data_IF_282755816847
#
_entry.id   IF_282755816847
#
_cell.length_a   1.000
_cell.length_b   1.000
_cell.length_c   1.000
_cell.angle_alpha   90.00
_cell.angle_beta   90.00
_cell.angle_gamma   90.00
#
_symmetry.space_group_name_H-M   'P 1'
#
loop_
_entity.id
_entity.type
_entity.pdbx_description
1 polymer ?
#
# COMPACT_ATOMS: atom_id res chain seq x y z
N UNK A 1 20.03 -2.00 6.85
CA UNK A 1 20.83 -1.57 6.23
C UNK A 1 21.47 -2.84 5.10
N UNK A 2 22.62 -3.21 5.74
CA UNK A 2 23.24 -3.84 5.43
C UNK A 2 22.89 -5.55 4.90
N UNK A 3 21.58 -5.78 6.16
CA UNK A 3 21.49 -7.11 5.81
C UNK A 3 20.00 -7.20 4.95
N UNK A 4 19.46 -6.33 4.96
CA UNK A 4 18.66 -5.90 3.67
C UNK A 4 18.94 -5.81 2.34
N UNK A 5 20.37 -5.23 1.71
CA UNK A 5 21.29 -5.23 0.95
C UNK A 5 21.57 -7.06 0.70
N UNK A 6 22.06 -7.58 1.91
CA UNK A 6 22.27 -9.15 1.51
C UNK A 6 21.68 -9.96 1.11
N UNK A 7 20.30 -9.51 1.42
CA UNK A 7 19.07 -10.64 1.12
C UNK A 7 18.36 -10.08 0.21
N UNK A 8 18.48 -8.69 -0.51
CA UNK A 8 17.53 -8.26 -1.92
C UNK A 8 18.82 -8.65 -3.04
N UNK A 9 20.20 -7.93 -2.56
CA UNK A 9 21.02 -7.95 -3.43
C UNK A 9 22.30 -9.40 -3.30
N UNK A 10 22.29 -10.18 -3.52
CA UNK A 10 23.61 -11.32 -3.39
C UNK A 10 24.55 -10.83 -3.36
N UNK A 11 25.42 -10.96 -2.68
CA UNK A 11 26.94 -10.72 -2.57
C UNK A 11 27.38 -11.59 -4.14
N UNK A 12 28.12 -10.32 -4.91
CA UNK A 12 28.50 -11.27 -6.31
C UNK A 12 27.64 -11.10 -7.12
N UNK A 13 26.52 -10.52 -7.42
CA UNK A 13 25.91 -10.58 -8.60
C UNK A 13 25.80 -9.14 -9.30
N UNK A 14 26.11 -9.35 -10.46
CA UNK A 14 26.59 -8.31 -11.16
C UNK A 14 25.13 -7.50 -11.58
N UNK A 15 25.12 -6.27 -12.04
CA UNK A 15 24.33 -5.30 -12.66
C UNK A 15 23.56 -5.84 -13.79
N UNK A 16 24.31 -7.00 -14.46
CA UNK A 16 23.39 -7.40 -15.54
C UNK A 16 22.09 -8.32 -15.01
N UNK A 17 22.54 -8.87 -14.18
CA UNK A 17 21.84 -10.06 -13.53
C UNK A 17 20.58 -9.18 -12.44
N UNK A 18 20.96 -8.33 -11.53
CA UNK A 18 19.66 -7.26 -11.01
C UNK A 18 19.18 -6.91 -12.34
N UNK A 19 19.61 -6.24 -13.15
CA UNK A 19 18.85 -5.25 -14.29
C UNK A 19 17.55 -6.36 -14.96
N UNK A 20 18.26 -7.70 -15.72
CA UNK A 20 17.32 -8.38 -15.83
C UNK A 20 16.56 -9.19 -15.40
N UNK A 21 16.61 -9.26 -13.71
CA UNK A 21 15.59 -9.83 -12.75
C UNK A 21 14.63 -8.77 -12.74
N UNK A 22 14.58 -7.27 -12.55
CA UNK A 22 13.84 -6.68 -12.80
C UNK A 22 13.34 -6.33 -13.62
N UNK A 23 13.74 -6.58 -14.89
CA UNK A 23 13.01 -6.52 -16.27
C UNK A 23 11.72 -7.84 -16.02
N UNK A 24 12.27 -8.98 -15.53
CA UNK A 24 11.31 -9.86 -15.55
C UNK A 24 10.09 -9.96 -15.19
N UNK A 25 10.63 -9.22 -13.42
CA UNK A 25 9.63 -8.81 -12.39
C UNK A 25 8.46 -7.74 -13.41
N UNK A 26 9.07 -6.69 -14.15
CA UNK A 26 7.37 -5.55 -14.66
C UNK A 26 7.21 -6.55 -15.85
N UNK A 27 8.15 -7.31 -16.59
CA UNK A 27 7.41 -7.71 -17.91
C UNK A 27 6.02 -8.95 -17.12
N UNK A 28 6.56 -9.72 -16.09
CA UNK A 28 5.80 -10.68 -15.52
C UNK A 28 4.12 -9.67 -15.09
N UNK A 29 4.56 -8.75 -14.31
CA UNK A 29 3.51 -7.65 -14.47
C UNK A 29 2.55 -7.02 -15.46
N UNK A 30 3.34 -6.58 -15.95
CA UNK A 30 2.50 -5.56 -17.21
C UNK A 30 1.81 -6.84 -18.35
N UNK A 31 2.71 -8.38 -18.22
CA UNK A 31 1.88 -9.08 -19.21
C UNK A 31 0.44 -10.21 -18.72
N UNK A 32 -0.03 -9.05 -17.59
CA UNK A 32 -1.64 -9.78 -16.91
C UNK A 32 -2.58 -9.25 -18.09
N UNK A 33 -2.34 -8.21 -18.63
CA UNK A 33 -3.20 -7.54 -19.28
C UNK A 33 -2.63 -7.70 -21.02
N UNK A 34 -3.14 -8.19 -21.73
CA UNK A 34 -2.84 -8.07 -22.78
C UNK A 34 -4.02 -7.48 -23.89
N UNK A 35 -3.50 -6.33 -24.68
CA UNK A 35 -4.30 -5.19 -24.81
C UNK A 35 -3.87 -5.55 -27.07
N UNK A 36 -5.01 -5.00 -27.65
CA UNK A 36 -4.48 -4.90 -29.45
C UNK A 36 -4.94 -3.60 -29.22
N UNK A 37 -4.04 -2.62 -30.71
CA UNK A 37 -4.19 -1.30 -30.52
C UNK A 37 -2.87 -0.81 -31.40
N UNK A 38 -3.30 0.79 -31.97
CA UNK A 38 -1.58 1.00 -32.19
C UNK A 38 -0.65 1.57 -31.90
N UNK A 39 0.45 1.56 -32.44
CA UNK A 39 1.67 1.60 -31.26
C UNK A 39 1.47 2.67 -30.01
N UNK A 40 0.71 3.80 -30.43
CA UNK A 40 0.14 4.53 -29.72
C UNK A 40 -0.12 4.96 -28.30
N UNK A 41 -1.18 3.68 -28.55
CA UNK A 41 -2.27 3.14 -27.74
C UNK A 41 -1.72 2.32 -26.76
N UNK A 42 -0.92 1.40 -27.41
CA UNK A 42 -0.42 0.50 -26.38
C UNK A 42 0.97 1.33 -26.10
N UNK A 43 1.45 1.58 -26.40
CA UNK A 43 2.44 3.23 -25.42
C UNK A 43 1.86 3.58 -24.26
N UNK A 44 0.75 4.36 -24.16
CA UNK A 44 0.41 4.95 -23.37
C UNK A 44 -0.88 4.15 -22.42
N UNK A 45 -1.20 3.15 -22.82
CA UNK A 45 -1.88 1.50 -21.65
C UNK A 45 -0.74 1.30 -21.03
N UNK A 46 0.41 0.76 -21.08
CA UNK A 46 1.34 0.13 -20.60
C UNK A 46 2.04 1.22 -20.02
N UNK A 47 2.60 2.34 -20.22
CA UNK A 47 2.74 3.49 -19.61
C UNK A 47 2.18 3.90 -18.45
N UNK A 48 0.65 3.97 -18.39
CA UNK A 48 -0.32 4.11 -17.15
C UNK A 48 -0.18 2.83 -16.42
N UNK A 49 -0.39 1.62 -17.24
CA UNK A 49 0.17 0.44 -16.18
C UNK A 49 1.01 0.20 -15.32
N UNK A 50 2.47 0.85 -15.89
CA UNK A 50 3.78 0.67 -15.19
C UNK A 50 3.81 1.68 -13.97
N UNK A 51 3.15 3.13 -14.20
CA UNK A 51 2.92 4.30 -13.19
C UNK A 51 2.17 3.91 -12.64
N UNK A 52 0.83 2.93 -12.55
CA UNK A 52 0.09 1.92 -11.57
C UNK A 52 0.80 1.89 -10.50
N UNK A 53 1.80 0.74 -11.03
CA UNK A 53 2.26 -0.21 -9.87
C UNK A 53 4.04 0.58 -9.14
N UNK A 54 4.28 1.95 -9.55
CA UNK A 54 5.22 2.48 -8.97
C UNK A 54 5.26 3.00 -7.47
N UNK A 55 3.87 2.81 -7.19
CA UNK A 55 2.93 2.77 -5.72
C UNK A 55 2.03 2.17 -5.55
N UNK A 56 1.79 1.58 -3.91
CA UNK A 56 2.75 2.33 -3.08
C UNK A 56 3.84 1.47 -2.85
N UNK A 57 4.49 2.36 -2.27
CA UNK A 57 6.44 0.98 -1.68
C UNK A 57 6.10 0.80 -0.28
N UNK A 58 6.66 -0.66 -0.46
CA UNK A 58 7.07 -0.99 0.20
C UNK A 58 8.19 -0.22 1.44
N UNK A 59 8.44 -0.03 2.54
CA UNK A 59 9.07 0.89 3.42
C UNK A 59 9.18 0.45 4.67
N UNK A 60 9.01 -1.57 4.50
CA UNK A 60 9.82 -2.13 5.80
C UNK A 60 10.94 -3.26 5.23
N UNK A 61 11.70 -3.07 6.28
CA UNK A 61 13.11 -4.17 6.20
C UNK A 61 12.46 -5.35 6.08
N UNK A 62 13.39 -6.32 5.20
CA UNK A 62 13.80 -7.20 4.87
C UNK A 62 12.82 -8.42 6.39
N UNK A 63 12.72 -8.31 7.46
CA UNK A 63 12.57 -8.84 8.91
C UNK A 63 11.24 -8.09 9.24
N UNK A 64 10.39 -7.12 8.54
CA UNK A 64 9.19 -6.71 8.73
C UNK A 64 9.39 -5.72 9.34
N UNK A 65 10.33 -5.03 9.82
CA UNK A 65 10.26 -3.73 10.62
C UNK A 65 10.23 -2.42 9.84
N UNK A 66 9.68 -1.80 10.62
CA UNK A 66 9.05 0.16 9.85
C UNK A 66 9.60 0.85 11.09
N UNK A 67 9.60 2.11 10.65
CA UNK A 67 9.10 3.22 11.59
C UNK A 67 8.13 3.99 11.17
N UNK A 68 7.06 3.97 12.42
CA UNK A 68 5.77 4.15 12.84
C UNK A 68 5.70 5.94 12.68
N UNK A 69 4.77 6.10 12.65
CA UNK A 69 4.49 7.44 12.59
C UNK A 69 4.92 8.67 14.08
N UNK A 70 5.32 8.00 14.89
CA UNK A 70 5.16 8.18 16.41
C UNK A 70 7.11 7.82 16.22
N UNK A 71 7.70 7.28 15.76
CA UNK A 71 8.78 7.30 15.58
C UNK A 71 9.28 6.37 16.04
N UNK A 72 8.63 5.35 16.39
CA UNK A 72 9.34 4.19 17.20
C UNK A 72 9.32 2.73 15.85
N UNK A 73 10.25 2.01 16.32
CA UNK A 73 10.38 0.80 15.39
C UNK A 73 9.41 -0.32 15.84
N UNK A 74 8.77 -0.13 14.57
CA UNK A 74 7.52 -1.52 14.79
C UNK A 74 7.59 -2.67 13.85
N UNK A 75 7.33 -3.71 14.14
CA UNK A 75 7.30 -5.08 13.46
C UNK A 75 5.54 -5.04 12.40
N UNK A 76 5.28 -5.24 10.90
CA UNK A 76 4.50 -5.57 10.50
C UNK A 76 3.83 -7.03 10.96
N UNK A 77 2.32 -6.62 11.25
CA UNK A 77 1.93 -8.41 11.30
C UNK A 77 1.69 -9.39 9.82
N UNK A 78 2.06 -8.20 8.13
CA UNK A 78 2.36 -9.18 7.13
C UNK A 78 3.60 -9.30 6.80
N UNK A 79 4.68 -8.48 7.52
CA UNK A 79 6.08 -8.68 7.17
C UNK A 79 6.11 -7.36 6.18
N UNK A 80 4.89 -6.75 5.59
CA UNK A 80 5.26 -5.83 4.19
C UNK A 80 4.56 -4.30 5.44
N UNK A 81 5.25 -2.78 4.88
CA UNK A 81 4.43 -2.03 5.33
C UNK A 81 4.44 -0.89 4.53
N UNK A 82 3.15 -1.36 3.36
CA UNK A 82 3.07 -0.19 2.08
C UNK A 82 2.55 1.29 2.60
N UNK A 83 3.50 2.20 2.20
CA UNK A 83 2.91 3.68 2.25
C UNK A 83 3.51 4.46 0.61
N UNK A 84 3.86 5.78 0.46
CA UNK A 84 3.28 6.30 -0.69
C UNK A 84 1.52 6.23 -1.22
N UNK A 85 0.66 6.29 -0.15
CA UNK A 85 -0.66 6.26 -0.34
C UNK A 85 -1.48 7.39 -0.77
N UNK A 86 -2.33 7.60 -1.69
CA UNK A 86 -2.63 8.95 -2.07
C UNK A 86 -4.15 8.46 -2.13
N UNK A 87 -4.62 7.77 -1.19
CA UNK A 87 -6.15 7.17 -1.14
C UNK A 87 -7.15 8.03 -2.18
N UNK A 88 -6.96 9.45 -2.03
CA UNK A 88 -7.89 10.57 -2.68
C UNK A 88 -8.02 10.25 -4.08
N UNK A 89 -7.01 9.83 -4.82
CA UNK A 89 -6.55 9.63 -6.31
C UNK A 89 -7.21 8.11 -6.47
N UNK A 90 -6.41 6.97 -5.47
CA UNK A 90 -6.34 5.64 -6.14
C UNK A 90 -7.69 5.16 -5.42
N UNK A 91 -8.30 5.34 -4.71
CA UNK A 91 -9.78 4.58 -4.65
C UNK A 91 -10.88 3.98 -5.44
N UNK A 92 -11.18 5.18 -6.25
CA UNK A 92 -11.88 4.84 -7.29
C UNK A 92 -11.81 3.83 -8.44
N UNK A 93 -10.32 4.19 -8.88
CA UNK A 93 -9.62 2.77 -10.09
C UNK A 93 -8.70 1.88 -9.77
N UNK A 94 -8.06 2.41 -9.18
CA UNK A 94 -6.62 1.78 -8.99
C UNK A 94 -6.88 0.79 -7.70
N UNK A 95 -7.50 0.95 -6.59
CA UNK A 95 -7.27 0.15 -5.55
C UNK A 95 -8.48 -0.99 -6.33
N UNK A 96 -9.77 -0.97 -7.09
CA UNK A 96 -10.37 -1.85 -7.61
C UNK A 96 -10.13 -2.86 -8.84
N UNK A 97 -8.92 -1.73 -9.62
CA UNK A 97 -8.53 -2.51 -10.63
C UNK A 97 -7.15 -3.89 -10.03
N UNK A 98 -6.55 -3.52 -9.18
CA UNK A 98 -5.78 -4.28 -7.93
C UNK A 98 -6.71 -6.05 -7.63
N UNK A 99 -7.46 -5.59 -7.10
CA UNK A 99 -8.37 -6.64 -7.11
C UNK A 99 -8.78 -7.28 -8.40
N UNK A 100 -8.59 -7.06 -9.20
CA UNK A 100 -8.48 -8.14 -10.59
C UNK A 100 -7.23 -8.62 -10.81
N UNK A 101 -5.91 -7.55 -11.02
CA UNK A 101 -4.97 -7.97 -11.58
C UNK A 101 -4.00 -8.65 -10.41
N UNK A 102 -3.97 -8.16 -9.63
CA UNK A 102 -3.28 -8.25 -8.45
C UNK A 102 -3.77 -8.58 -7.19
N UNK A 103 -4.55 -9.79 -7.08
CA UNK A 103 -5.81 -9.76 -5.65
C UNK A 103 -4.69 -10.42 -4.74
N UNK A 104 -3.42 -10.61 -5.14
CA UNK A 104 -2.44 -11.83 -4.04
C UNK A 104 -1.73 -10.05 -3.24
N UNK A 105 -1.91 -9.12 -3.93
CA UNK A 105 -1.22 -8.18 -3.10
C UNK A 105 -1.92 -6.96 -2.43
N UNK A 106 -3.73 -7.15 -2.88
CA UNK A 106 -4.72 -6.52 -1.70
C UNK A 106 -4.62 -6.38 -0.62
N UNK A 107 -4.33 -7.98 0.38
CA UNK A 107 -4.16 -8.24 1.40
C UNK A 107 -2.86 -7.50 2.05
N UNK A 108 -1.67 -7.24 1.26
CA UNK A 108 -0.81 -6.99 1.88
C UNK A 108 -1.31 -5.04 1.14
N UNK A 109 -1.47 -4.81 0.92
CA UNK A 109 -1.98 -3.18 0.89
C UNK A 109 -2.83 -2.55 1.69
N UNK A 110 -3.83 -3.51 2.20
CA UNK A 110 -4.85 -3.61 3.36
C UNK A 110 -4.27 -3.47 4.74
N UNK A 111 -3.48 -5.24 5.21
CA UNK A 111 -2.77 -4.92 5.42
C UNK A 111 -2.18 -3.14 6.32
N UNK A 112 -1.09 -3.29 5.19
CA UNK A 112 -0.76 -1.34 5.60
C UNK A 112 -1.42 -0.74 6.19
N UNK A 113 -2.40 -0.46 5.12
CA UNK A 113 -3.31 0.41 5.71
C UNK A 113 -4.56 0.25 7.03
N UNK A 114 -4.01 -1.30 7.82
CA UNK A 114 -4.30 -1.04 8.44
C UNK A 114 -3.45 -1.12 10.24
N UNK A 115 -2.00 -1.24 9.38
CA UNK A 115 -0.97 -0.92 10.36
C UNK A 115 -0.91 0.65 10.39
N UNK A 116 -1.03 1.51 9.07
CA UNK A 116 -1.38 2.63 9.94
C UNK A 116 -2.11 3.40 10.70
N UNK A 117 -3.47 3.15 10.91
CA UNK A 117 -4.24 2.80 11.76
C UNK A 117 -3.86 2.56 13.00
N UNK A 118 -3.19 1.49 12.98
CA UNK A 118 -2.71 0.65 14.64
C UNK A 118 -1.40 1.44 15.06
N UNK A 119 -0.95 2.05 14.45
CA UNK A 119 0.11 2.82 14.89
C UNK A 119 0.11 4.13 15.10
N UNK A 120 -1.11 4.36 14.94
CA UNK A 120 -1.64 6.52 15.68
C UNK A 120 -2.03 6.14 17.17
N UNK A 121 -1.04 7.32 17.34
CA UNK A 121 -1.32 7.61 18.90
C UNK A 121 -2.11 8.46 18.68
N UNK A 122 -3.17 8.91 19.10
CA UNK A 122 -4.63 9.60 19.67
C UNK A 122 -3.78 10.83 20.68
N UNK A 123 -4.20 12.01 20.13
CA UNK A 123 -3.85 13.30 20.99
C UNK A 123 -5.18 14.21 20.58
N UNK A 124 -5.59 14.00 22.30
CA UNK A 124 -6.51 15.14 22.52
C UNK A 124 -6.49 16.64 22.39
N UNK A 125 -5.36 16.79 22.84
CA UNK A 125 -4.80 17.93 22.46
C UNK A 125 -5.05 18.87 21.05
N UNK A 126 -4.69 17.60 19.71
CA UNK A 126 -5.19 17.99 18.67
C UNK A 126 -6.13 17.64 18.01
N UNK A 127 -6.63 18.66 17.83
CA UNK A 127 -8.23 18.72 17.11
C UNK A 127 -8.32 17.19 15.71
N UNK A 128 -7.15 17.14 14.86
CA UNK A 128 -6.80 16.74 13.91
C UNK A 128 -6.41 14.73 14.35
N UNK A 129 -6.08 15.05 15.38
CA UNK A 129 -5.44 13.77 16.01
C UNK A 129 -6.06 13.04 17.27
N UNK A 130 -7.55 13.89 17.67
CA UNK A 130 -7.74 13.19 19.33
C UNK A 130 -8.65 12.03 18.64
N UNK A 131 -8.40 11.10 17.63
CA UNK A 131 -8.98 9.87 17.83
C UNK A 131 -8.05 9.27 16.39
N UNK A 132 -7.98 7.96 16.82
CA UNK A 132 -7.42 6.97 15.60
C UNK A 132 -8.10 7.11 14.43
N UNK A 133 -7.50 6.82 13.07
CA UNK A 133 -8.12 6.87 12.01
C UNK A 133 -7.62 6.39 11.16
N UNK A 134 -8.35 5.71 9.85
CA UNK A 134 -7.52 5.25 8.78
C UNK A 134 -6.81 6.38 7.94
N UNK A 135 -5.64 5.83 7.24
CA UNK A 135 -5.02 6.63 6.60
C UNK A 135 -6.03 7.78 4.93
N UNK A 136 -5.49 8.68 4.67
CA UNK A 136 -5.51 10.02 3.61
C UNK A 136 -4.71 9.43 2.66
N UNK A 137 -3.52 10.16 3.09
CA UNK A 137 -2.25 10.24 2.21
C UNK A 137 -0.70 10.10 2.66
N UNK A 138 -0.62 8.96 3.67
CA UNK A 138 0.43 8.80 4.24
C UNK A 138 1.77 8.46 3.08
N UNK A 139 2.67 9.26 3.66
CA UNK A 139 3.66 9.25 2.59
C UNK A 139 4.98 8.87 3.98
N UNK A 140 6.03 7.88 3.49
CA UNK A 140 6.89 7.29 4.03
C UNK A 140 6.73 7.06 5.41
N UNK A 141 5.41 6.57 5.86
CA UNK A 141 4.69 6.30 7.23
C UNK A 141 4.29 7.17 7.86
N UNK A 142 4.07 9.04 7.07
CA UNK A 142 3.64 9.78 7.94
C UNK A 142 2.27 10.51 7.36
N UNK A 143 1.17 10.32 8.23
CA UNK A 143 -0.06 11.25 7.26
C UNK A 143 0.43 12.51 7.60
N UNK A 144 0.25 12.82 6.04
CA UNK A 144 -0.24 14.16 5.56
C UNK A 144 -1.04 14.93 6.08
N UNK A 145 -2.00 14.45 5.96
CA UNK A 145 -3.09 15.22 6.15
C UNK A 145 -3.68 16.14 4.81
N UNK A 146 -3.17 15.89 3.94
CA UNK A 146 -3.22 16.56 2.00
C UNK A 146 -4.45 15.97 1.78
N UNK A 147 -5.31 16.26 1.45
CA UNK A 147 -6.64 16.70 1.30
C UNK A 147 -7.55 15.92 2.43
N UNK A 148 -8.87 15.83 1.72
CA UNK A 148 -10.21 15.01 2.55
C UNK A 148 -11.26 14.06 2.17
N UNK A 149 -11.48 13.57 3.46
CA UNK A 149 -12.34 12.27 3.07
C UNK A 149 -11.90 11.12 3.73
N UNK A 150 -12.18 10.31 4.02
CA UNK A 150 -12.22 8.36 4.28
C UNK A 150 -11.97 7.75 3.25
N UNK A 151 -11.19 7.80 2.20
CA UNK A 151 -10.73 7.32 1.10
C UNK A 151 -10.40 5.74 1.42
N UNK A 152 -9.87 5.46 2.45
CA UNK A 152 -9.67 4.50 2.89
C UNK A 152 -10.47 2.97 3.26
N UNK A 153 -12.15 3.53 3.46
CA UNK A 153 -13.08 2.91 4.11
C UNK A 153 -13.63 2.27 2.89
N UNK A 154 -13.84 2.94 1.53
CA UNK A 154 -14.35 2.38 0.53
C UNK A 154 -13.69 1.33 -0.11
N UNK A 155 -12.13 1.27 -0.57
CA UNK A 155 -10.79 0.55 -0.44
C UNK A 155 -11.10 -1.04 0.08
N UNK A 156 -10.96 -0.89 1.39
CA UNK A 156 -10.91 -1.74 2.63
C UNK A 156 -12.20 -2.62 2.32
N UNK A 157 -13.90 -2.11 2.30
CA UNK A 157 -14.67 -2.55 2.36
C UNK A 157 -14.97 -3.47 1.00
N UNK A 158 -14.93 -2.95 -0.14
CA UNK A 158 -14.61 -3.03 -1.41
C UNK A 158 -13.83 -4.23 -1.50
N UNK A 159 -12.74 -4.38 -1.03
CA UNK A 159 -11.82 -5.69 -0.86
C UNK A 159 -12.73 -6.68 -0.10
N UNK A 160 -12.54 -6.63 0.95
CA UNK A 160 -13.84 -7.60 2.00
C UNK A 160 -14.57 -7.68 1.16
N UNK A 161 -15.36 -7.38 1.02
CA UNK A 161 -16.46 -7.61 0.08
C UNK A 161 -16.61 -8.92 -1.04
N UNK A 162 -15.43 -8.54 -1.55
CA UNK A 162 -14.57 -9.19 -2.85
C UNK A 162 -13.84 -10.68 -2.15
N UNK A 163 -13.74 -10.89 -0.72
CA UNK A 163 -13.27 -11.74 0.42
C UNK A 163 -11.79 -11.50 0.21
N UNK A 164 -11.07 -10.64 -0.25
CA UNK A 164 -9.72 -10.05 0.23
C UNK A 164 -9.72 -9.16 1.26
N UNK A 165 -9.17 -10.15 2.46
CA UNK A 165 -9.38 -9.42 3.90
C UNK A 165 -7.74 -9.01 4.05
N UNK A 166 -7.46 -7.98 5.12
CA UNK A 166 -6.35 -7.30 5.04
C UNK A 166 -5.41 -8.09 6.14
N UNK A 167 -4.10 -8.42 5.44
CA UNK A 167 -3.27 -9.44 6.10
C UNK A 167 -2.97 -9.14 7.71
N UNK A 168 -3.06 -10.10 8.13
CA UNK A 168 -2.57 -9.95 10.18
C UNK A 168 -3.92 -9.36 10.53
N UNK A 169 -4.98 -8.89 10.06
CA UNK A 169 -5.98 -8.15 11.00
C UNK A 169 -7.46 -9.25 10.62
N UNK A 170 -8.22 -9.12 11.59
CA UNK A 170 -9.64 -10.12 11.58
C UNK A 170 -10.98 -8.84 10.86
N UNK A 171 -11.73 -9.68 10.94
CA UNK A 171 -13.00 -8.62 10.40
C UNK A 171 -13.27 -7.63 11.63
N UNK A 172 -12.89 -7.90 12.92
CA UNK A 172 -13.58 -6.76 13.77
C UNK A 172 -12.40 -6.20 14.09
N UNK A 173 -11.68 -6.13 13.73
CA UNK A 173 -10.68 -5.35 14.06
C UNK A 173 -10.21 -4.11 12.74
N UNK A 174 -11.18 -4.81 11.45
CA UNK A 174 -11.23 -3.71 10.41
C UNK A 174 -12.46 -2.55 10.38
N UNK A 175 -13.53 -3.64 10.86
CA UNK A 175 -15.15 -3.21 11.37
C UNK A 175 -14.78 -2.20 12.50
N UNK A 176 -14.02 -1.66 13.29
CA UNK A 176 -13.50 -0.91 14.53
C UNK A 176 -12.54 0.08 13.91
N UNK A 177 -11.91 -0.44 13.33
CA UNK A 177 -11.09 1.26 12.58
C UNK A 177 -12.16 1.96 11.14
N UNK A 178 -12.86 1.01 10.34
CA UNK A 178 -13.61 1.59 9.74
C UNK A 178 -14.91 2.93 10.41
N UNK A 179 -15.05 2.08 11.14
CA UNK A 179 -16.06 2.97 12.28
C UNK A 179 -15.49 3.88 13.26
N UNK A 180 -14.77 4.00 13.38
CA UNK A 180 -13.58 4.93 14.03
C UNK A 180 -13.27 6.44 13.32
N UNK A 181 -13.07 5.87 11.86
CA UNK A 181 -12.49 6.76 10.92
C UNK A 181 -14.04 7.35 10.24
N UNK A 182 -15.42 6.59 10.47
CA UNK A 182 -15.92 7.50 9.62
C UNK A 182 -16.93 8.28 11.20
N UNK A 183 -16.91 8.06 12.11
CA UNK A 183 -16.98 9.11 13.07
C UNK A 183 -16.38 10.34 12.82
N UNK A 184 -15.11 10.50 12.30
CA UNK A 184 -14.21 11.52 12.26
C UNK A 184 -14.40 11.75 10.96
N UNK A 185 -15.88 12.90 10.63
CA UNK A 185 -16.22 13.11 9.70
C UNK A 185 -15.69 14.98 9.22
N UNK A 186 -15.03 15.19 9.06
CA UNK A 186 -14.22 16.81 8.26
C UNK A 186 -14.66 16.92 7.08
#
# INVERSE_FOLDING_TARGET
ARRNLAEEAADGESFDVLRERARSAWNDLLSRVEISGDREQLTNFYTALYRLYMQPNDIADTDGRYRSEAGEVRTSRSGHFFSTLSLWDTYRAAHPLYTILTPSLVPLFNGSIMEHYAAKVADPSNPLEAHRYLPRWALWGHETHTMIGNHAVPVLVDAWLKGLRPEGYGDDELFEAVWESLRKIH
#
